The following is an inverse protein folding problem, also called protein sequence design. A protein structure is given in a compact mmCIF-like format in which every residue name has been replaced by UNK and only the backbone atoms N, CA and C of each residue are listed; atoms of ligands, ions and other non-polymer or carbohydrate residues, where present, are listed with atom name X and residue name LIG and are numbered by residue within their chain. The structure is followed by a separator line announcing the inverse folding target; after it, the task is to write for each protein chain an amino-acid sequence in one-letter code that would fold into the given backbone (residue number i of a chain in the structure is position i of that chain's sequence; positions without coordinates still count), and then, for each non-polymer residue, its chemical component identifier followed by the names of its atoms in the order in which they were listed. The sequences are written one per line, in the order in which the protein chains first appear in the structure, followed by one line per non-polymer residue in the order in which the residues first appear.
data_IF_224826580014
#
_entry.id   IF_224826580014
#
_cell.length_a   1.000
_cell.length_b   1.000
_cell.length_c   1.000
_cell.angle_alpha   90.00
_cell.angle_beta   90.00
_cell.angle_gamma   90.00
#
_symmetry.space_group_name_H-M   'P 1'
#
loop_
_entity.id
_entity.type
_entity.pdbx_description
1 polymer ?
#
# COMPACT_ATOMS: atom_id res chain seq x y z
N UNK A 1 -20.76 104.70 27.52
CA UNK A 1 -20.12 103.40 27.30
C UNK A 1 -21.00 102.29 26.92
N UNK A 2 -21.04 101.99 26.10
CA UNK A 2 -21.85 100.29 25.77
C UNK A 2 -20.43 99.21 26.03
N UNK A 3 -21.04 98.68 27.13
CA UNK A 3 -20.03 97.53 27.61
C UNK A 3 -20.35 96.51 26.66
N UNK A 4 -19.26 96.46 25.48
CA UNK A 4 -19.22 95.26 24.51
C UNK A 4 -19.60 93.92 25.63
N UNK A 5 -20.55 92.78 25.69
CA UNK A 5 -20.77 91.76 26.25
C UNK A 5 -19.42 90.70 25.59
N UNK A 6 -18.62 89.78 26.55
CA UNK A 6 -18.04 89.01 25.86
C UNK A 6 -18.55 87.83 24.31
N UNK A 7 -18.24 87.49 23.69
CA UNK A 7 -18.88 86.68 23.12
C UNK A 7 -17.76 85.29 22.33
N UNK A 8 -18.32 84.50 22.87
CA UNK A 8 -17.64 83.19 22.59
C UNK A 8 -17.71 82.73 21.23
N UNK A 9 -16.31 82.88 20.40
CA UNK A 9 -16.21 82.51 19.12
C UNK A 9 -15.06 81.06 19.06
N UNK A 10 -15.27 80.22 18.24
CA UNK A 10 -15.11 78.64 18.24
C UNK A 10 -13.21 79.00 18.37
N UNK A 11 -12.53 78.11 19.03
CA UNK A 11 -10.96 78.19 18.23
C UNK A 11 -10.91 77.22 17.38
N UNK A 12 -10.69 78.04 15.61
CA UNK A 12 -9.93 77.55 14.95
C UNK A 12 -8.71 76.40 14.29
N UNK A 13 -8.36 75.48 14.50
CA UNK A 13 -7.11 74.40 14.52
C UNK A 13 -7.07 74.36 13.13
N UNK A 14 -6.07 73.86 12.83
CA UNK A 14 -5.09 73.50 11.46
C UNK A 14 -6.29 72.30 11.03
N UNK A 15 -6.62 72.08 10.15
CA UNK A 15 -7.15 71.03 9.15
C UNK A 15 -6.05 69.86 9.18
N UNK A 16 -6.92 68.66 9.17
CA UNK A 16 -6.04 67.55 9.04
C UNK A 16 -5.75 67.06 8.28
N UNK A 17 -4.95 66.26 8.35
CA UNK A 17 -4.10 66.58 6.79
C UNK A 17 -4.68 64.76 6.45
N UNK A 18 -5.74 64.70 5.75
CA UNK A 18 -6.95 63.64 5.53
C UNK A 18 -6.34 62.66 4.47
N UNK A 19 -5.72 63.16 3.31
CA UNK A 19 -5.33 63.01 2.59
C UNK A 19 -4.00 62.15 2.00
N UNK A 20 -3.20 62.32 3.65
CA UNK A 20 -1.76 61.88 3.86
C UNK A 20 -1.88 60.81 4.99
N UNK A 21 -1.35 59.53 4.82
CA UNK A 21 -1.17 58.38 5.22
C UNK A 21 -2.98 57.86 5.85
N UNK A 22 -3.61 57.77 4.54
CA UNK A 22 -4.81 57.08 4.45
C UNK A 22 -6.27 57.37 5.85
N UNK A 23 -6.11 58.12 6.01
CA UNK A 23 -7.06 58.87 7.16
C UNK A 23 -8.43 59.26 7.19
N UNK A 24 -9.13 58.30 7.42
CA UNK A 24 -10.93 58.98 7.07
C UNK A 24 -11.04 59.49 8.11
N UNK A 25 -11.33 60.36 7.88
CA UNK A 25 -12.48 61.52 9.23
C UNK A 25 -14.12 60.69 8.85
N UNK A 26 -14.09 60.07 10.60
CA UNK A 26 -15.44 60.35 11.02
C UNK A 26 -16.39 61.45 11.59
N UNK A 27 -17.43 61.69 10.56
CA UNK A 27 -18.24 62.20 11.09
C UNK A 27 -19.09 62.02 12.71
N UNK A 28 -18.75 63.25 13.41
CA UNK A 28 -19.15 63.33 15.07
C UNK A 28 -19.94 64.48 14.76
N UNK A 29 -21.01 64.56 14.58
CA UNK A 29 -22.33 65.82 14.88
C UNK A 29 -22.35 66.44 15.56
N UNK A 30 -21.72 65.98 17.05
CA UNK A 30 -22.26 66.82 18.28
C UNK A 30 -21.29 66.51 19.29
N UNK A 31 -19.89 67.06 18.80
CA UNK A 31 -18.91 68.16 20.05
C UNK A 31 -18.25 68.87 19.12
N UNK A 32 -18.25 70.85 19.38
CA UNK A 32 -17.29 71.17 18.18
C UNK A 32 -16.45 71.10 18.96
N UNK A 33 -15.54 71.00 17.83
CA UNK A 33 -13.83 71.15 18.10
C UNK A 33 -13.02 69.69 18.98
N UNK A 34 -13.63 68.93 17.98
CA UNK A 34 -13.34 67.81 18.30
C UNK A 34 -13.39 66.59 16.95
N UNK A 35 -12.83 65.64 16.67
CA UNK A 35 -12.40 65.29 15.56
C UNK A 35 -11.91 63.84 16.10
N UNK A 36 -12.45 62.75 14.86
CA UNK A 36 -12.14 61.26 15.05
C UNK A 36 -11.46 60.78 14.09
N UNK A 37 -10.38 60.26 14.04
CA UNK A 37 -10.08 59.40 12.95
C UNK A 37 -10.12 58.33 12.95
N UNK A 38 -10.44 57.55 12.11
CA UNK A 38 -10.23 56.22 11.56
C UNK A 38 -9.42 55.70 9.98
N UNK A 39 -8.79 54.77 10.05
CA UNK A 39 -8.15 54.20 8.77
C UNK A 39 -9.22 53.53 7.84
N UNK A 40 -8.53 53.83 6.57
CA UNK A 40 -9.14 52.91 5.36
C UNK A 40 -8.98 51.05 5.80
N UNK A 41 -9.71 50.07 5.63
CA UNK A 41 -9.44 48.78 5.57
C UNK A 41 -8.16 48.29 4.81
N UNK A 42 -7.95 47.10 5.93
CA UNK A 42 -6.36 47.16 5.96
C UNK A 42 -5.23 47.98 6.14
N UNK A 43 -5.63 48.76 7.24
CA UNK A 43 -4.58 49.77 7.88
C UNK A 43 -5.28 49.87 9.28
N UNK A 44 -4.35 49.81 10.39
CA UNK A 44 -4.29 49.83 11.84
C UNK A 44 -3.98 51.31 12.26
N UNK A 45 -4.53 51.95 12.58
CA UNK A 45 -4.03 53.63 13.74
C UNK A 45 -3.45 53.45 14.39
N UNK A 46 -2.17 54.19 14.30
CA UNK A 46 -1.57 54.57 15.31
C UNK A 46 -1.46 55.52 16.28
N UNK A 47 -1.89 56.09 17.46
CA UNK A 47 -1.89 57.43 17.74
C UNK A 47 -3.13 57.15 18.40
N UNK A 48 -3.35 58.69 18.60
CA UNK A 48 -4.81 58.83 19.61
C UNK A 48 -5.55 59.08 18.37
N UNK A 49 -6.67 58.30 18.21
CA UNK A 49 -8.05 58.22 17.22
C UNK A 49 -8.86 59.36 18.06
N UNK A 50 -8.62 59.98 18.61
CA UNK A 50 -9.46 61.33 18.78
C UNK A 50 -8.92 62.49 19.39
N UNK A 51 -8.86 63.67 18.55
CA UNK A 51 -8.09 64.96 18.90
C UNK A 51 -9.23 66.27 19.22
N UNK A 52 -8.93 66.80 20.14
CA UNK A 52 -9.42 68.06 20.57
C UNK A 52 -8.56 69.47 20.58
N UNK A 53 -9.54 70.31 19.56
CA UNK A 53 -8.81 71.33 19.50
C UNK A 53 -8.63 72.28 20.98
N UNK A 54 -7.82 72.87 21.61
CA UNK A 54 -7.75 73.54 22.66
C UNK A 54 -7.58 74.88 22.06
N UNK A 55 -7.81 75.82 23.48
CA UNK A 55 -8.16 77.35 23.64
C UNK A 55 -6.52 78.02 22.92
N UNK A 56 -5.30 77.52 22.96
CA UNK A 56 -4.35 77.86 22.56
C UNK A 56 -4.25 77.80 20.59
N UNK A 57 -5.93 77.07 19.87
CA UNK A 57 -5.33 76.81 18.08
C UNK A 57 -4.87 75.95 17.90
N UNK A 58 -4.59 74.56 18.95
CA UNK A 58 -3.57 73.94 18.63
C UNK A 58 -3.93 72.27 19.20
N UNK A 59 -4.04 70.90 18.49
CA UNK A 59 -4.23 70.32 18.83
C UNK A 59 -3.89 69.46 20.14
N UNK A 60 -4.49 68.91 20.95
CA UNK A 60 -4.19 68.30 22.43
C UNK A 60 -2.74 67.07 22.00
N UNK A 61 -2.78 66.70 20.83
CA UNK A 61 -1.74 65.35 20.22
C UNK A 61 -1.58 66.00 19.16
N UNK A 62 -0.54 64.99 18.53
CA UNK A 62 -0.18 64.84 17.17
C UNK A 62 -1.34 64.27 15.77
N UNK A 63 -1.50 64.23 14.65
CA UNK A 63 -2.09 63.46 14.06
C UNK A 63 -1.52 62.31 14.22
N UNK A 64 -2.72 61.49 14.04
CA UNK A 64 -2.28 59.74 13.78
C UNK A 64 -1.88 59.50 12.46
N UNK A 65 -1.37 57.93 12.63
CA UNK A 65 -0.96 57.30 11.29
C UNK A 65 -1.57 56.33 11.28
N UNK A 66 -2.06 55.90 9.60
CA UNK A 66 -2.40 54.57 9.35
C UNK A 66 -1.44 53.57 8.68
N UNK A 67 -1.11 52.77 9.79
CA UNK A 67 -0.23 51.37 9.04
C UNK A 67 -0.58 50.24 8.34
N UNK A 68 -0.15 50.03 7.19
CA UNK A 68 -0.53 48.80 6.49
C UNK A 68 -0.79 47.62 7.77
N UNK A 69 -1.88 46.96 7.90
CA UNK A 69 -1.72 45.70 8.88
C UNK A 69 -0.72 44.34 7.85
N UNK A 70 -0.23 43.95 8.65
CA UNK A 70 0.70 42.73 8.45
C UNK A 70 -0.15 41.58 9.22
N UNK A 71 0.54 40.90 8.33
CA UNK A 71 0.26 39.11 8.58
C UNK A 71 1.13 38.62 9.21
N UNK A 72 1.20 37.84 10.66
CA UNK A 72 2.63 36.93 10.48
C UNK A 72 2.72 35.43 9.59
N UNK A 73 4.07 35.67 9.19
CA UNK A 73 4.42 34.10 8.18
C UNK A 73 3.06 32.97 7.95
N UNK A 74 2.91 32.88 7.21
CA UNK A 74 2.17 31.71 6.91
C UNK A 74 2.36 30.66 7.57
N UNK A 75 1.16 29.87 8.28
CA UNK A 75 1.97 28.87 8.84
C UNK A 75 2.50 27.99 7.91
N UNK A 76 3.38 26.90 8.81
CA UNK A 76 3.38 25.61 8.62
C UNK A 76 2.69 24.60 8.02
N UNK A 77 2.10 23.43 7.49
CA UNK A 77 1.31 22.26 7.72
C UNK A 77 1.80 21.03 7.57
N UNK A 78 0.74 20.22 8.07
CA UNK A 78 1.42 18.98 8.07
C UNK A 78 1.13 18.52 6.27
N UNK A 79 2.35 17.56 5.70
CA UNK A 79 3.11 17.15 4.63
C UNK A 79 2.59 18.16 3.46
N UNK A 80 2.20 19.33 3.59
CA UNK A 80 2.54 20.39 2.52
C UNK A 80 3.72 21.41 2.76
N UNK A 81 3.47 22.64 1.86
CA UNK A 81 4.62 23.92 2.16
C UNK A 81 3.39 25.03 1.55
N UNK A 82 3.66 26.04 2.08
CA UNK A 82 3.04 27.71 1.73
C UNK A 82 3.79 28.01 0.23
N UNK A 83 3.05 28.39 -0.99
CA UNK A 83 3.76 29.27 -1.59
C UNK A 83 4.31 30.27 -0.87
N UNK A 84 5.73 30.58 -2.31
CA UNK A 84 6.33 32.13 -1.95
C UNK A 84 5.84 32.67 -2.02
N UNK A 85 6.01 33.79 -1.15
CA UNK A 85 5.29 35.16 -1.05
C UNK A 85 6.36 35.86 -0.57
N UNK A 86 6.52 37.28 -1.36
CA UNK A 86 7.67 38.12 -1.21
C UNK A 86 6.90 39.41 -0.07
N UNK A 87 5.65 39.32 0.52
CA UNK A 87 5.65 39.85 1.28
C UNK A 87 4.10 39.61 2.07
N UNK A 88 3.83 39.93 3.50
CA UNK A 88 2.75 39.65 4.05
C UNK A 88 1.95 40.68 5.22
N UNK A 89 1.21 41.29 3.89
CA UNK A 89 0.67 42.53 3.95
C UNK A 89 -0.62 42.07 3.56
N UNK A 90 -2.04 42.92 4.28
CA UNK A 90 -3.11 43.16 3.93
C UNK A 90 -3.43 42.78 2.28
N UNK A 91 -4.33 41.20 2.26
CA UNK A 91 -4.89 41.40 0.81
C UNK A 91 -3.72 40.56 0.44
N UNK A 92 -2.33 39.85 0.77
CA UNK A 92 -1.88 39.45 0.32
C UNK A 92 -2.39 37.90 0.20
N UNK A 93 -1.73 37.04 -0.63
CA UNK A 93 -2.47 35.60 -0.47
C UNK A 93 -1.51 34.53 -0.77
N UNK A 94 -1.75 33.33 -0.26
CA UNK A 94 -1.13 32.39 -0.04
C UNK A 94 -1.48 30.93 -0.69
N UNK A 95 -0.83 30.40 -1.47
CA UNK A 95 -1.44 29.28 -2.02
C UNK A 95 -0.88 28.05 -1.31
N UNK A 96 -1.44 27.31 -0.59
CA UNK A 96 -0.59 25.47 -0.21
C UNK A 96 -0.75 24.82 -1.72
N UNK A 97 0.01 23.66 -1.11
CA UNK A 97 0.16 22.69 -2.20
C UNK A 97 1.00 21.53 -1.34
N UNK A 98 0.18 20.07 -1.42
CA UNK A 98 0.54 19.18 -0.45
C UNK A 98 1.34 18.23 -1.41
N UNK A 99 2.70 17.59 -0.27
CA UNK A 99 3.41 16.64 -1.36
C UNK A 99 2.95 15.19 -1.94
N UNK A 100 3.60 14.44 -2.57
CA UNK A 100 3.47 13.79 -3.50
C UNK A 100 2.86 12.71 -2.46
N UNK A 101 1.57 11.85 -2.60
CA UNK A 101 1.01 10.97 -2.12
C UNK A 101 -0.19 11.40 -1.16
N UNK A 102 -0.37 13.00 -1.19
CA UNK A 102 -1.17 13.62 -0.06
C UNK A 102 -2.52 13.87 -0.89
N UNK A 103 -3.71 14.52 -0.70
CA UNK A 103 -4.72 15.38 -1.26
C UNK A 103 -4.82 16.75 -0.11
N UNK A 104 -4.97 17.72 -1.07
CA UNK A 104 -5.39 19.18 -0.99
C UNK A 104 -7.07 18.72 0.11
N UNK A 105 -7.29 18.70 1.06
CA UNK A 105 -8.57 18.99 1.65
C UNK A 105 -8.81 20.55 2.18
N UNK A 106 -10.07 20.77 1.55
CA UNK A 106 -10.42 22.46 2.19
C UNK A 106 -9.80 23.56 1.05
N UNK A 107 -9.40 24.85 1.47
CA UNK A 107 -9.22 26.00 0.37
C UNK A 107 -7.78 26.23 0.42
N UNK A 108 -7.18 26.23 -0.83
CA UNK A 108 -5.80 25.92 -1.18
C UNK A 108 -5.07 27.34 -0.85
N UNK A 109 -6.21 28.08 -1.52
CA UNK A 109 -5.40 29.60 -1.24
C UNK A 109 -6.45 30.36 0.08
N UNK A 110 -5.30 30.96 1.01
CA UNK A 110 -5.83 32.01 2.42
C UNK A 110 -5.29 33.28 1.46
N UNK A 111 -5.88 34.16 2.21
CA UNK A 111 -5.42 35.55 1.92
C UNK A 111 -5.03 36.33 3.99
N UNK A 112 -4.97 36.97 3.80
CA UNK A 112 -4.47 38.22 4.91
C UNK A 112 -5.54 38.94 5.13
N UNK A 113 -6.45 39.42 5.94
CA UNK A 113 -7.48 39.71 6.34
C UNK A 113 -6.94 41.34 7.30
N UNK A 114 -7.89 42.23 7.63
CA UNK A 114 -7.91 43.36 7.63
C UNK A 114 -7.62 43.40 9.27
N UNK A 115 -7.72 42.23 10.44
CA UNK A 115 -7.71 41.83 11.42
C UNK A 115 -6.38 41.12 11.59
N UNK A 116 -5.48 41.32 10.44
CA UNK A 116 -4.12 40.64 10.59
C UNK A 116 -3.90 39.05 10.89
N UNK A 117 -4.98 38.20 10.65
CA UNK A 117 -4.99 37.14 10.81
C UNK A 117 -5.18 36.90 9.03
N UNK A 118 -5.00 35.48 8.82
CA UNK A 118 -4.93 34.62 7.88
C UNK A 118 -6.13 34.03 7.53
N UNK A 119 -7.08 34.04 6.37
CA UNK A 119 -8.28 33.13 6.27
C UNK A 119 -8.60 33.10 4.51
N UNK A 120 -9.25 31.76 4.51
CA UNK A 120 -10.10 30.43 5.61
C UNK A 120 -9.16 30.14 6.55
N UNK A 121 -9.44 28.83 7.32
CA UNK A 121 -8.89 27.70 7.76
C UNK A 121 -7.49 27.18 7.15
N UNK A 122 -6.70 26.99 7.39
CA UNK A 122 -5.86 26.16 6.46
C UNK A 122 -6.10 25.11 6.03
N UNK A 123 -6.16 24.82 4.63
CA UNK A 123 -5.79 23.46 4.26
C UNK A 123 -5.23 22.08 4.69
N UNK A 124 -5.68 21.15 5.36
CA UNK A 124 -5.38 19.58 5.38
C UNK A 124 -4.74 19.08 4.28
N UNK A 125 -3.46 18.30 4.37
CA UNK A 125 -2.80 17.33 3.65
C UNK A 125 -3.14 15.79 4.10
N UNK A 126 -4.29 15.32 3.41
CA UNK A 126 -4.39 13.71 4.24
C UNK A 126 -3.38 12.38 3.04
N UNK A 127 -2.94 11.29 3.86
CA UNK A 127 -3.22 10.94 2.61
C UNK A 127 -3.68 10.40 1.11
N UNK A 128 -3.41 9.86 0.24
CA UNK A 128 -3.88 9.18 -0.77
C UNK A 128 -4.53 7.54 -0.23
N UNK A 129 -5.36 7.31 -0.27
CA UNK A 129 -5.99 5.84 0.06
C UNK A 129 -5.86 4.86 -1.37
N UNK A 130 -5.24 3.84 -1.47
CA UNK A 130 -5.75 2.67 -2.18
C UNK A 130 -6.61 1.87 -2.39
N UNK A 131 -7.11 1.51 -3.25
CA UNK A 131 -8.30 0.17 -3.13
C UNK A 131 -7.88 -0.82 -2.42
N UNK A 132 -9.17 -1.38 -1.88
CA UNK A 132 -8.82 -2.66 -1.16
C UNK A 132 -8.28 -3.70 -1.94
N UNK A 133 -7.02 -4.30 -1.86
CA UNK A 133 -6.47 -5.41 -2.65
C UNK A 133 -7.55 -6.64 -2.88
N UNK A 134 -7.25 -6.90 -4.13
CA UNK A 134 -8.12 -8.18 -4.53
C UNK A 134 -7.58 -9.32 -4.06
N UNK A 135 -8.60 -10.36 -3.78
CA UNK A 135 -7.60 -11.66 -3.16
C UNK A 135 -7.25 -12.71 -4.26
N UNK A 136 -6.64 -13.24 -4.46
CA UNK A 136 -5.63 -14.21 -5.35
C UNK A 136 -6.29 -15.80 -5.15
N UNK A 137 -6.63 -16.83 -6.08
CA UNK A 137 -7.18 -17.83 -5.65
C UNK A 137 -5.74 -18.39 -5.36
N UNK A 138 -5.63 -19.66 -4.01
CA UNK A 138 -4.68 -20.08 -3.61
C UNK A 138 -4.18 -19.33 -3.24
N UNK A 139 -3.96 -17.77 -2.71
CA UNK A 139 -3.25 -17.18 -2.29
C UNK A 139 -3.65 -16.30 -0.58
N UNK A 140 -3.00 -15.99 0.32
CA UNK A 140 -3.78 -15.47 1.27
C UNK A 140 -3.13 -14.04 1.24
N UNK A 141 -3.91 -12.64 1.33
CA UNK A 141 -3.33 -11.39 1.73
C UNK A 141 -2.92 -10.75 3.00
N UNK A 142 -2.08 -9.88 3.77
CA UNK A 142 -2.01 -9.84 4.87
C UNK A 142 -2.06 -8.18 4.30
N UNK A 143 -2.77 -7.21 4.74
CA UNK A 143 -2.86 -6.17 4.21
C UNK A 143 -2.71 -5.17 5.75
N UNK A 144 -1.02 -4.47 5.32
CA UNK A 144 -0.27 -4.07 6.79
C UNK A 144 -1.48 -2.11 6.70
N UNK A 145 -1.81 -2.10 5.71
CA UNK A 145 -2.56 -0.44 5.38
C UNK A 145 -3.19 -0.38 4.35
N UNK A 146 -4.05 0.82 4.13
CA UNK A 146 -4.10 0.76 2.48
C UNK A 146 -3.56 2.81 2.29
N UNK A 147 -3.30 3.51 2.94
CA UNK A 147 -2.68 4.84 3.09
C UNK A 147 -1.20 4.45 2.01
N UNK A 148 -0.71 6.03 1.52
CA UNK A 148 0.32 6.40 0.59
C UNK A 148 1.69 5.77 1.37
N UNK A 149 2.33 5.08 0.51
CA UNK A 149 3.69 4.37 1.32
C UNK A 149 3.18 2.83 2.19
N UNK A 150 2.23 2.05 2.54
CA UNK A 150 1.48 1.61 3.31
C UNK A 150 1.60 0.60 2.00
N UNK A 151 1.92 -1.11 2.75
CA UNK A 151 2.23 -2.62 1.87
C UNK A 151 1.16 -3.34 2.30
N UNK A 152 0.86 -4.06 1.07
CA UNK A 152 0.22 -5.32 1.11
C UNK A 152 1.11 -6.47 0.90
N UNK A 153 1.38 -7.60 1.21
CA UNK A 153 1.97 -8.79 1.87
C UNK A 153 0.60 -9.97 0.44
N UNK A 154 1.55 -10.52 -0.42
CA UNK A 154 0.52 -11.78 -0.67
C UNK A 154 1.57 -13.07 -0.42
N UNK A 155 1.19 -14.10 0.04
CA UNK A 155 1.49 -15.86 0.23
C UNK A 155 0.67 -16.41 -0.34
N UNK A 156 1.56 -17.44 -0.60
CA UNK A 156 0.42 -18.73 -1.20
C UNK A 156 0.37 -19.72 0.26
N UNK A 157 -1.04 -20.48 -0.36
CA UNK A 157 -1.21 -21.43 0.50
C UNK A 157 -0.48 -22.36 0.48
N UNK A 158 0.10 -23.68 1.62
CA UNK A 158 0.80 -24.67 0.97
C UNK A 158 0.72 -25.65 -0.34
N UNK A 159 1.41 -26.26 -0.66
CA UNK A 159 1.39 -26.95 -2.33
C UNK A 159 1.22 -25.62 -3.18
N UNK A 160 1.53 -24.80 -3.47
CA UNK A 160 1.57 -23.38 -4.26
C UNK A 160 2.77 -22.17 -3.97
N UNK A 161 3.37 -22.41 -4.89
CA UNK A 161 4.32 -21.27 -4.91
C UNK A 161 3.89 -19.64 -5.70
N UNK A 162 4.61 -19.06 -5.41
CA UNK A 162 4.23 -17.77 -5.54
C UNK A 162 4.52 -17.17 -6.88
N UNK A 163 4.63 -16.63 -8.11
CA UNK A 163 5.25 -16.05 -9.24
C UNK A 163 4.69 -14.44 -9.44
N UNK A 164 5.66 -13.81 -9.50
CA UNK A 164 5.28 -12.38 -9.28
C UNK A 164 6.01 -11.53 -8.15
N UNK A 165 5.31 -10.32 -7.75
CA UNK A 165 5.91 -9.71 -7.01
C UNK A 165 5.15 -10.14 -5.56
N UNK A 166 5.86 -10.50 -4.28
CA UNK A 166 5.15 -10.84 -3.22
C UNK A 166 4.60 -9.53 -2.50
N UNK A 167 4.91 -7.95 -2.77
CA UNK A 167 4.63 -7.12 -2.24
C UNK A 167 4.08 -5.96 -2.86
N UNK A 168 2.72 -4.97 -2.85
CA UNK A 168 2.54 -4.33 -3.75
C UNK A 168 2.68 -3.09 -2.44
N UNK A 169 2.97 -1.78 -3.24
CA UNK A 169 2.94 -0.61 -2.07
C UNK A 169 2.20 0.71 -2.63
N UNK A 170 1.64 1.36 -1.96
CA UNK A 170 0.45 2.11 -2.14
C UNK A 170 0.87 3.47 -3.03
N UNK A 171 0.95 3.76 -4.22
CA UNK A 171 1.87 5.17 -4.56
C UNK A 171 1.00 6.09 -4.37
N UNK A 172 2.04 7.13 -4.17
CA UNK A 172 1.27 8.70 -4.64
C UNK A 172 -0.14 9.37 -5.59
N UNK A 173 -0.30 8.30 -6.58
CA UNK A 173 -1.33 8.34 -7.62
C UNK A 173 -2.49 7.66 -7.24
N UNK A 174 -2.69 6.87 -5.81
CA UNK A 174 -3.67 6.25 -5.38
C UNK A 174 -3.77 4.51 -5.77
N UNK A 175 -2.69 4.32 -6.46
CA UNK A 175 -2.85 3.08 -7.35
C UNK A 175 -1.34 2.20 -6.66
N UNK A 176 -2.32 0.93 -6.63
CA UNK A 176 -0.74 -0.33 -5.79
C UNK A 176 0.14 -0.63 -6.93
N UNK A 177 1.03 -0.22 -6.40
CA UNK A 177 2.36 -0.34 -7.55
C UNK A 177 2.89 -1.52 -7.15
N UNK A 178 3.04 -2.42 -8.49
CA UNK A 178 3.42 -3.84 -8.69
C UNK A 178 2.81 -4.51 -9.30
N UNK A 179 2.74 -5.43 -9.71
CA UNK A 179 2.25 -6.75 -10.38
C UNK A 179 1.63 -7.55 -9.72
N UNK A 180 -0.20 -7.70 -9.69
CA UNK A 180 -0.63 -9.04 -8.66
C UNK A 180 -0.13 -10.27 -8.55
N UNK A 181 0.23 -10.61 -7.95
CA UNK A 181 1.17 -12.14 -7.90
C UNK A 181 0.25 -13.07 -8.63
N UNK A 182 0.71 -14.74 -8.83
CA UNK A 182 -0.27 -15.62 -9.09
C UNK A 182 0.68 -16.46 -8.44
N UNK A 183 -0.38 -17.70 -7.53
CA UNK A 183 -0.19 -18.98 -6.68
C UNK A 183 -0.37 -20.26 -8.14
N UNK A 184 0.55 -20.66 -8.44
CA UNK A 184 0.46 -22.02 -9.25
C UNK A 184 1.00 -23.44 -8.25
N UNK A 185 0.13 -24.05 -8.54
CA UNK A 185 0.59 -25.38 -7.44
C UNK A 185 2.31 -26.15 -8.13
N UNK A 186 2.77 -26.03 -7.22
CA UNK A 186 4.18 -26.88 -7.01
C UNK A 186 4.10 -28.09 -8.07
N UNK A 187 5.09 -28.29 -8.48
CA UNK A 187 5.50 -29.25 -9.81
C UNK A 187 5.96 -30.16 -8.77
N UNK A 188 6.45 -31.64 -9.04
CA UNK A 188 7.32 -31.94 -8.56
C UNK A 188 8.06 -32.39 -9.67
N UNK A 189 9.11 -33.14 -8.93
CA UNK A 189 10.36 -33.39 -9.67
C UNK A 189 9.66 -34.57 -10.69
N UNK A 190 10.02 -34.87 -12.53
CA UNK A 190 9.57 -35.80 -13.11
C UNK A 190 9.57 -36.99 -12.54
N UNK A 191 8.78 -37.96 -13.08
CA UNK A 191 8.45 -39.35 -12.46
C UNK A 191 9.52 -40.32 -12.92
N UNK A 192 10.34 -40.95 -12.34
CA UNK A 192 11.68 -41.96 -12.89
C UNK A 192 11.38 -42.84 -13.31
N UNK A 193 11.75 -42.89 -14.76
CA UNK A 193 11.44 -44.35 -15.46
C UNK A 193 12.08 -45.38 -14.54
N UNK A 194 11.21 -46.79 -14.44
CA UNK A 194 11.78 -47.93 -13.70
C UNK A 194 12.05 -49.17 -15.06
N UNK A 195 13.33 -49.55 -14.79
CA UNK A 195 13.72 -50.56 -15.64
C UNK A 195 12.35 -51.95 -15.36
N UNK A 196 12.04 -52.37 -16.97
CA UNK A 196 10.94 -53.68 -16.94
C UNK A 196 9.57 -52.98 -16.02
N UNK A 197 9.47 -51.81 -16.03
CA UNK A 197 7.83 -51.54 -15.78
C UNK A 197 8.14 -49.89 -16.48
N UNK A 198 6.80 -49.40 -16.37
CA UNK A 198 6.03 -47.85 -16.53
C UNK A 198 5.29 -47.49 -15.67
N UNK A 199 5.99 -46.10 -16.11
CA UNK A 199 4.91 -45.21 -15.15
C UNK A 199 4.02 -44.14 -15.96
N UNK A 200 2.80 -44.04 -15.36
CA UNK A 200 1.79 -42.95 -16.36
C UNK A 200 0.94 -41.93 -15.19
N UNK A 201 1.13 -40.49 -15.75
CA UNK A 201 0.67 -39.69 -15.17
C UNK A 201 0.17 -38.66 -15.95
N UNK A 202 -1.36 -37.92 -15.21
CA UNK A 202 -1.66 -36.98 -16.42
C UNK A 202 -0.86 -35.60 -16.10
N UNK A 203 -0.30 -35.29 -14.47
CA UNK A 203 -0.27 -34.09 -14.23
C UNK A 203 0.81 -34.19 -13.23
N UNK A 204 1.96 -33.30 -12.58
CA UNK A 204 3.20 -33.08 -11.87
C UNK A 204 2.86 -32.42 -10.48
N UNK A 205 2.18 -32.05 -10.98
CA UNK A 205 1.55 -30.96 -9.97
C UNK A 205 0.93 -31.12 -8.88
N UNK A 206 1.02 -30.56 -7.23
CA UNK A 206 0.44 -30.51 -6.24
C UNK A 206 -0.73 -31.11 -6.07
N UNK A 207 -0.97 -32.47 -5.08
CA UNK A 207 -2.10 -33.24 -5.20
C UNK A 207 -2.21 -34.29 -6.53
N UNK A 208 -1.56 -34.49 -7.13
CA UNK A 208 -1.48 -35.19 -8.64
C UNK A 208 -0.69 -36.44 -8.25
N UNK A 209 -0.76 -38.07 -8.67
CA UNK A 209 -0.41 -39.51 -8.63
C UNK A 209 0.40 -39.37 -9.89
N UNK A 210 0.86 -40.67 -9.71
CA UNK A 210 2.06 -41.00 -10.76
C UNK A 210 1.59 -43.00 -10.70
N UNK A 211 1.43 -43.12 -11.26
CA UNK A 211 1.06 -45.05 -11.31
C UNK A 211 2.39 -45.67 -12.39
N UNK A 212 2.70 -46.57 -10.82
CA UNK A 212 3.75 -46.99 -11.68
C UNK A 212 2.93 -48.88 -11.90
N UNK A 213 3.99 -49.31 -12.80
CA UNK A 213 3.20 -51.14 -13.21
C UNK A 213 4.42 -51.10 -13.77
N UNK A 214 4.73 -52.74 -13.34
CA UNK A 214 5.45 -53.75 -13.82
C UNK A 214 5.15 -54.68 -14.86
N UNK A 215 5.86 -54.92 -16.10
CA UNK A 215 5.79 -55.53 -17.60
C UNK A 215 5.81 -57.12 -17.00
N UNK A 216 5.06 -58.03 -17.71
CA UNK A 216 4.99 -59.46 -17.21
C UNK A 216 6.04 -60.34 -16.94
N UNK A 217 6.19 -60.97 -16.02
CA UNK A 217 7.56 -61.75 -15.32
C UNK A 217 7.99 -61.07 -14.02
N UNK A 218 7.44 -59.78 -13.44
CA UNK A 218 8.01 -58.84 -12.50
C UNK A 218 7.18 -58.74 -11.51
N UNK A 219 6.97 -58.69 -10.33
CA UNK A 219 6.56 -57.55 -9.22
C UNK A 219 6.86 -56.12 -8.79
N UNK A 220 5.89 -55.76 -9.07
CA UNK A 220 5.98 -54.49 -8.11
C UNK A 220 6.44 -54.42 -6.52
N UNK A 221 7.74 -54.20 -6.31
CA UNK A 221 8.28 -53.74 -4.78
C UNK A 221 8.02 -52.44 -4.55
N UNK A 222 7.09 -51.94 -3.62
CA UNK A 222 7.41 -50.59 -3.07
C UNK A 222 5.37 -49.91 -3.32
N UNK A 223 5.77 -48.80 -3.23
CA UNK A 223 4.11 -48.39 -3.09
C UNK A 223 3.86 -48.16 -5.16
N UNK A 224 3.03 -48.50 -5.66
CA UNK A 224 2.23 -48.62 -6.82
C UNK A 224 1.70 -46.83 -7.38
N UNK A 225 1.45 -46.90 -6.45
CA UNK A 225 0.87 -44.92 -6.57
C UNK A 225 1.44 -44.04 -5.75
N UNK A 226 2.50 -42.96 -6.40
CA UNK A 226 3.11 -41.74 -5.34
C UNK A 226 2.13 -40.70 -5.73
N UNK A 227 2.08 -40.00 -4.33
CA UNK A 227 1.44 -38.43 -4.85
C UNK A 227 2.50 -37.63 -4.27
N UNK A 228 1.97 -36.14 -5.47
CA UNK A 228 3.29 -34.91 -5.08
C UNK A 228 2.50 -34.07 -3.98
N UNK A 229 3.50 -33.76 -3.10
CA UNK A 229 3.64 -33.04 -1.91
C UNK A 229 3.68 -32.07 -1.90
N UNK A 230 3.46 -31.12 -1.15
CA UNK A 230 3.96 -29.54 -1.46
C UNK A 230 4.82 -29.10 -1.29
N UNK A 231 5.92 -30.17 -0.99
CA UNK A 231 7.22 -29.98 -1.14
C UNK A 231 7.72 -29.63 -2.29
N UNK A 232 7.25 -30.31 -3.52
CA UNK A 232 7.60 -30.58 -4.78
C UNK A 232 8.34 -31.89 -4.49
N UNK A 233 8.07 -33.30 -3.56
CA UNK A 233 8.60 -34.27 -3.99
C UNK A 233 7.89 -35.43 -4.01
N UNK A 234 8.13 -36.65 -3.89
CA UNK A 234 6.97 -37.62 -3.82
C UNK A 234 6.55 -38.33 -2.36
N UNK A 235 5.38 -38.50 -2.21
CA UNK A 235 5.12 -39.03 -1.08
C UNK A 235 6.19 -40.40 -0.60
N UNK A 236 6.31 -41.39 -1.30
CA UNK A 236 7.39 -42.55 -1.44
C UNK A 236 8.20 -42.20 -2.02
N UNK A 237 9.32 -43.10 -2.33
CA UNK A 237 10.83 -43.60 -2.89
C UNK A 237 9.91 -44.32 -4.06
N UNK A 238 10.74 -44.19 -5.71
CA UNK A 238 10.33 -44.95 -7.28
C UNK A 238 10.02 -46.18 -6.57
N UNK A 239 9.32 -46.83 -6.88
CA UNK A 239 9.45 -48.85 -6.64
C UNK A 239 9.94 -49.38 -7.47
N UNK A 240 10.63 -50.63 -7.14
CA UNK A 240 11.15 -51.31 -8.15
C UNK A 240 10.75 -52.53 -8.63
N UNK A 241 10.93 -53.14 -9.77
CA UNK A 241 10.36 -54.08 -10.04
C UNK A 241 11.55 -55.35 -10.15
N UNK A 242 10.94 -55.97 -9.42
CA UNK A 242 11.92 -57.53 -9.30
C UNK A 242 11.28 -58.22 -10.30
N UNK A 243 11.96 -59.71 -10.50
CA UNK A 243 11.81 -60.49 -11.23
C UNK A 243 11.17 -61.39 -10.51
N UNK A 244 10.06 -62.15 -10.91
CA UNK A 244 9.24 -63.19 -10.28
C UNK A 244 10.34 -64.24 -10.54
N UNK A 245 10.75 -65.31 -9.57
CA UNK A 245 11.35 -66.20 -9.46
C UNK A 245 10.30 -67.59 -8.57
N UNK A 246 10.50 -68.49 -9.43
CA UNK A 246 9.67 -69.63 -8.63
C UNK A 246 10.48 -70.00 -7.13
N UNK A 247 10.63 -70.50 -6.06
CA UNK A 247 11.23 -71.15 -5.10
C UNK A 247 11.40 -72.45 -5.87
N UNK A 248 12.90 -73.22 -6.36
CA UNK A 248 13.22 -74.52 -6.60
C UNK A 248 12.26 -75.96 -5.96
N UNK A 249 11.94 -76.04 -6.92
CA UNK A 249 11.11 -77.35 -6.76
C UNK A 249 11.54 -78.48 -5.97
N UNK A 250 10.74 -79.31 -4.85
CA UNK A 250 11.26 -80.12 -4.59
C UNK A 250 11.73 -81.63 -4.95
N UNK A 251 13.09 -82.37 -4.40
CA UNK A 251 13.04 -83.11 -5.21
C UNK A 251 12.37 -84.39 -5.08
N UNK A 252 12.17 -84.78 -6.30
CA UNK A 252 11.12 -85.95 -6.52
C UNK A 252 11.92 -87.26 -6.16
N UNK A 253 11.24 -88.26 -5.55
CA UNK A 253 11.69 -89.26 -4.70
C UNK A 253 11.44 -90.61 -6.29
N UNK A 254 12.67 -91.30 -6.45
CA UNK A 254 12.84 -92.16 -7.64
C UNK A 254 12.89 -91.49 -9.19
N UNK A 255 13.64 -89.90 -9.01
CA UNK A 255 13.36 -89.00 -10.42
C UNK A 255 14.34 -87.81 -9.99
N UNK A 256 14.55 -86.90 -10.61
CA UNK A 256 15.48 -85.43 -11.17
C UNK A 256 14.42 -84.84 -11.73
N UNK A 257 14.86 -83.45 -11.02
CA UNK A 257 14.19 -82.12 -12.17
C UNK A 257 15.35 -81.63 -12.91
N UNK A 258 14.77 -81.32 -14.32
CA UNK A 258 16.05 -81.20 -14.84
C UNK A 258 15.82 -79.11 -15.11
N UNK A 259 16.69 -78.78 -14.98
CA UNK A 259 16.52 -77.67 -15.17
C UNK A 259 17.11 -76.79 -13.77
N UNK A 260 17.69 -74.90 -14.05
CA UNK A 260 18.23 -74.43 -12.51
C UNK A 260 17.74 -72.90 -12.89
N UNK A 261 16.74 -72.55 -14.25
CA UNK A 261 16.41 -71.42 -14.02
C UNK A 261 15.07 -71.28 -13.69
N UNK A 262 14.70 -70.83 -12.53
CA UNK A 262 13.43 -70.92 -12.05
C UNK A 262 12.80 -69.46 -12.21
N UNK A 263 12.86 -68.41 -13.07
CA UNK A 263 12.78 -67.65 -13.35
C UNK A 263 11.34 -67.81 -14.34
N UNK A 264 10.34 -66.45 -14.08
CA UNK A 264 9.28 -66.03 -15.19
C UNK A 264 8.98 -66.76 -16.55
N UNK A 265 8.85 -67.69 -16.92
CA UNK A 265 8.54 -68.22 -18.03
C UNK A 265 9.52 -69.21 -18.57
N UNK A 266 10.63 -69.75 -17.38
CA UNK A 266 11.28 -71.17 -17.44
C UNK A 266 10.22 -72.11 -16.85
N UNK A 267 11.14 -72.85 -17.93
CA UNK A 267 10.36 -74.17 -18.07
C UNK A 267 11.20 -75.42 -17.46
N UNK A 268 10.88 -76.11 -16.56
CA UNK A 268 11.92 -77.14 -15.97
C UNK A 268 10.85 -78.68 -16.23
N UNK A 269 11.60 -79.40 -16.25
CA UNK A 269 11.28 -80.95 -16.99
C UNK A 269 11.13 -82.07 -15.44
N UNK A 270 10.62 -82.65 -15.36
CA UNK A 270 10.82 -83.97 -14.54
C UNK A 270 10.97 -84.99 -15.09
N UNK A 271 12.00 -86.25 -14.63
CA UNK A 271 12.40 -87.03 -15.36
C UNK A 271 12.73 -88.39 -13.86
N UNK A 272 12.34 -89.31 -14.40
CA UNK A 272 12.44 -90.67 -13.77
C UNK A 272 13.51 -91.75 -13.62
N UNK A 273 13.83 -92.40 -13.03
CA UNK A 273 14.77 -93.00 -12.96
C UNK A 273 14.75 -94.45 -13.37
N UNK A 274 15.33 -95.43 -13.97
CA UNK A 274 14.98 -96.44 -14.75
C UNK A 274 14.05 -97.43 -13.92
N UNK A 275 13.03 -97.46 -14.78
CA UNK A 275 12.26 -99.04 -13.88
C UNK A 275 11.16 -97.56 -13.08
N UNK A 276 10.90 -96.61 -13.06
CA UNK A 276 9.59 -95.47 -12.74
C UNK A 276 9.03 -95.07 -13.83
N UNK A 277 7.84 -94.38 -13.75
CA UNK A 277 7.34 -94.05 -14.40
C UNK A 277 6.34 -92.37 -13.92
N UNK A 278 6.35 -91.30 -14.63
CA UNK A 278 5.89 -89.97 -13.88
C UNK A 278 4.43 -90.63 -14.28
N UNK A 279 3.69 -90.10 -13.11
CA UNK A 279 2.23 -90.08 -13.21
C UNK A 279 1.68 -88.56 -12.97
N UNK A 280 1.67 -87.77 -14.26
CA UNK A 280 1.18 -86.34 -14.23
C UNK A 280 1.75 -85.49 -15.09
N UNK A 281 1.97 -84.67 -15.34
CA UNK A 281 2.39 -83.32 -16.13
C UNK A 281 3.98 -83.32 -16.29
N UNK A 282 4.68 -83.88 -16.94
CA UNK A 282 6.19 -84.00 -16.99
C UNK A 282 7.24 -82.38 -16.95
N UNK A 283 6.14 -81.57 -17.35
CA UNK A 283 6.90 -80.29 -17.47
C UNK A 283 5.79 -78.86 -16.46
N UNK A 284 6.42 -78.20 -16.42
CA UNK A 284 6.10 -77.10 -15.72
C UNK A 284 7.04 -75.97 -15.80
#
# INVERSE_FOLDING_TARGET
DKKQMPTCVPSKCQEPPLLLHDLVLQEITSELGVVKFSCREGYVLQGSPVLRCLPSRHWNDSFPVCKLVLCPKPPDIDYGEPGSVPSVHYGSKVQYSCMDGFLLQGQAEITCNADGEWSPDLPNCVPVECPQPDEILNGIVDVQGLTYLSSVLYTCKPGFELIGNATLICGADGHWLGGMPVCKPVKCRPAREIPNGKSSSYSLHFGQTVTYSCSKGFWLEGQPILTCLETGEWDADTPVCKEIACDPPDAIENGFVEGADYRYGAVIIYSCMPGFQLTGPAIQ
#
